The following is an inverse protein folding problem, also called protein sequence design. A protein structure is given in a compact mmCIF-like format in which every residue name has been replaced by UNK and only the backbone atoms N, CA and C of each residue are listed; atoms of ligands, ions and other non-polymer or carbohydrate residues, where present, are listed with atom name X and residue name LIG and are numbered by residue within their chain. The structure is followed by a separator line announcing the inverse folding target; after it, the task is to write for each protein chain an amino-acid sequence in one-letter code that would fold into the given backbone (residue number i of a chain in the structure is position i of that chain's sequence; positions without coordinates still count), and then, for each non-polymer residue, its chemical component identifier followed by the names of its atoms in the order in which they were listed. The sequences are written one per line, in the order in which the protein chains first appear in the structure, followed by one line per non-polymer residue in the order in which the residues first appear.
data_IF_082908424616
#
_entry.id   IF_082908424616
#
_cell.length_a   1.000
_cell.length_b   1.000
_cell.length_c   1.000
_cell.angle_alpha   90.00
_cell.angle_beta   90.00
_cell.angle_gamma   90.00
#
_symmetry.space_group_name_H-M   'P 1'
#
loop_
_entity.id
_entity.type
_entity.pdbx_description
1 polymer ?
#
# COMPACT_ATOMS: atom_id res chain seq x y z
N UNK A 1 -0.34 -0.27 5.51
CA UNK A 1 -0.31 -1.34 5.95
C UNK A 1 -0.09 -1.54 6.98
N UNK A 2 -0.72 -1.51 8.32
CA UNK A 2 -0.02 -1.53 8.86
C UNK A 2 0.38 -3.13 10.03
N UNK A 3 1.69 -2.84 10.23
CA UNK A 3 2.56 -3.77 10.86
C UNK A 3 3.16 -3.25 11.99
N UNK A 4 3.49 -4.61 12.85
CA UNK A 4 3.98 -3.99 14.17
C UNK A 4 5.21 -5.68 14.66
N UNK A 5 5.19 -5.15 15.79
CA UNK A 5 5.55 -6.17 16.90
C UNK A 5 4.87 -6.55 18.64
N UNK A 6 4.80 -7.44 18.88
CA UNK A 6 4.46 -7.51 20.60
C UNK A 6 5.63 -7.56 21.51
N UNK A 7 5.57 -6.75 22.35
CA UNK A 7 6.87 -7.16 23.35
C UNK A 7 6.76 -8.42 24.55
N UNK A 8 7.60 -9.38 24.60
CA UNK A 8 7.58 -10.42 25.26
C UNK A 8 8.57 -10.30 26.64
N UNK A 9 7.59 -10.00 28.02
CA UNK A 9 8.62 -10.08 28.93
C UNK A 9 8.65 -11.42 29.77
N UNK A 10 9.49 -12.21 29.30
CA UNK A 10 9.23 -14.18 29.77
C UNK A 10 8.14 -13.95 29.15
N UNK A 11 7.07 -14.72 29.95
CA UNK A 11 5.76 -15.56 29.42
C UNK A 11 4.77 -14.73 29.47
N UNK A 12 4.69 -13.14 29.71
CA UNK A 12 3.75 -12.31 29.99
C UNK A 12 3.72 -11.43 28.42
N UNK A 13 2.78 -11.29 27.60
CA UNK A 13 2.57 -10.18 26.66
C UNK A 13 2.64 -8.92 26.82
N UNK A 14 3.20 -7.94 26.55
CA UNK A 14 3.50 -6.82 26.89
C UNK A 14 3.19 -5.87 25.60
N UNK A 15 3.51 -4.72 25.91
CA UNK A 15 2.87 -3.37 24.74
C UNK A 15 3.00 -4.09 22.79
N UNK A 16 1.57 -3.67 22.38
CA UNK A 16 1.98 -4.09 20.76
C UNK A 16 2.17 -2.64 20.33
N UNK A 17 3.55 -2.27 19.45
CA UNK A 17 3.69 -1.72 18.72
C UNK A 17 3.37 -1.56 17.33
N UNK A 18 2.49 -0.71 16.92
CA UNK A 18 1.75 -0.30 15.40
C UNK A 18 2.13 0.53 14.30
N UNK A 19 2.86 0.40 13.21
CA UNK A 19 3.47 1.08 12.28
C UNK A 19 2.42 1.64 10.98
N UNK A 20 2.65 1.97 10.13
CA UNK A 20 2.43 1.82 9.10
C UNK A 20 3.61 1.52 8.31
N UNK A 21 3.66 0.29 7.45
CA UNK A 21 4.46 -0.44 6.96
C UNK A 21 5.45 0.77 5.83
N UNK A 22 5.08 1.62 5.77
CA UNK A 22 5.39 3.39 4.54
C UNK A 22 6.63 3.56 5.53
N UNK A 23 6.23 3.50 6.67
CA UNK A 23 7.24 4.50 7.81
C UNK A 23 8.12 3.41 8.33
N UNK A 24 8.35 2.50 8.21
CA UNK A 24 9.47 1.41 8.03
C UNK A 24 10.37 0.78 7.20
N UNK A 25 9.98 1.56 5.53
CA UNK A 25 10.64 1.13 4.57
C UNK A 25 11.32 2.13 3.84
N UNK A 26 12.22 2.24 3.22
CA UNK A 26 12.81 3.15 2.42
C UNK A 26 11.56 3.76 1.74
N UNK A 27 11.40 5.41 1.88
CA UNK A 27 12.80 6.34 2.22
C UNK A 27 12.72 6.65 3.20
N UNK A 28 11.95 6.30 4.09
CA UNK A 28 11.70 7.04 5.69
C UNK A 28 12.67 7.23 6.36
N UNK A 29 13.78 7.76 5.41
CA UNK A 29 14.92 8.07 6.64
C UNK A 29 15.02 9.25 7.67
N UNK A 30 15.20 9.36 8.23
CA UNK A 30 14.87 10.94 9.07
C UNK A 30 14.14 11.37 9.27
N UNK A 31 12.61 10.52 9.07
CA UNK A 31 11.02 10.84 9.50
C UNK A 31 11.16 10.87 10.66
N UNK A 32 10.37 12.02 11.08
CA UNK A 32 9.54 12.07 12.75
C UNK A 32 8.12 11.33 12.33
N UNK A 33 7.90 10.18 13.13
CA UNK A 33 7.10 9.91 12.87
C UNK A 33 5.90 9.47 14.60
N UNK A 34 4.70 9.45 14.53
CA UNK A 34 3.95 8.96 15.70
C UNK A 34 2.82 7.62 15.55
N UNK A 35 2.91 7.10 16.24
CA UNK A 35 2.64 5.28 15.99
C UNK A 35 1.81 4.82 17.27
N UNK A 36 1.11 3.23 17.19
CA UNK A 36 -0.03 3.54 18.13
C UNK A 36 0.86 2.39 18.98
N UNK A 37 0.90 2.51 20.20
CA UNK A 37 1.20 1.90 21.33
C UNK A 37 -0.05 1.18 22.08
N UNK A 38 0.04 -0.06 22.67
CA UNK A 38 -1.36 -0.63 23.24
C UNK A 38 -0.50 -1.18 24.36
N UNK A 39 -0.74 -0.98 25.49
CA UNK A 39 -0.54 -2.00 26.66
C UNK A 39 -1.34 -2.59 26.55
N UNK A 40 -1.31 -4.03 27.33
CA UNK A 40 -2.59 -5.36 27.40
C UNK A 40 -3.13 -5.29 28.62
N UNK A 41 -3.24 -4.12 29.41
CA UNK A 41 -3.56 -3.66 30.15
C UNK A 41 -4.51 -2.81 30.11
N UNK A 42 -4.29 -2.04 28.92
CA UNK A 42 -4.84 -0.85 28.69
C UNK A 42 -5.91 -0.93 27.39
N UNK A 43 -7.36 -0.24 27.56
CA UNK A 43 -8.85 -0.10 26.84
C UNK A 43 -8.13 0.51 25.04
N UNK A 44 -7.52 2.03 25.32
CA UNK A 44 -7.09 2.29 24.20
C UNK A 44 -5.17 2.10 24.19
N UNK A 45 -5.39 2.85 22.74
CA UNK A 45 -4.06 2.55 21.97
C UNK A 45 -3.53 4.34 22.62
N UNK A 46 -2.15 4.12 23.10
CA UNK A 46 -1.16 5.32 23.16
C UNK A 46 -0.36 5.85 21.69
N UNK A 47 -0.03 6.97 22.03
CA UNK A 47 0.77 7.35 20.94
C UNK A 47 2.40 7.77 21.04
N UNK A 48 3.00 6.93 20.66
CA UNK A 48 4.58 7.45 20.58
C UNK A 48 5.12 8.04 20.07
N UNK A 49 5.79 8.85 19.68
CA UNK A 49 6.46 9.45 19.18
C UNK A 49 8.21 9.29 18.80
N UNK A 50 8.92 8.75 17.66
CA UNK A 50 10.41 8.75 17.29
C UNK A 50 10.79 9.29 16.16
N UNK A 51 12.00 9.40 16.18
CA UNK A 51 12.80 9.65 14.55
C UNK A 51 13.31 8.23 14.05
N UNK A 52 12.59 8.45 12.89
CA UNK A 52 12.69 6.81 12.00
C UNK A 52 14.72 6.87 11.15
N UNK A 53 15.32 6.04 10.94
CA UNK A 53 16.12 6.20 10.39
C UNK A 53 16.09 4.69 9.55
N UNK A 54 16.23 4.60 8.31
CA UNK A 54 16.05 3.28 7.39
C UNK A 54 17.87 3.49 6.88
N UNK A 55 18.22 1.75 7.03
CA UNK A 55 19.41 1.63 6.34
C UNK A 55 19.25 0.24 5.62
N UNK A 56 19.43 -0.04 4.57
CA UNK A 56 19.09 -1.62 3.96
C UNK A 56 17.94 -2.15 4.48
N UNK A 57 18.34 -3.33 5.05
CA UNK A 57 16.71 -3.99 5.83
C UNK A 57 17.32 -3.31 7.13
N UNK A 58 17.87 -2.15 8.02
CA UNK A 58 17.70 -2.27 9.60
C UNK A 58 17.25 -0.86 9.59
N UNK A 59 16.19 -1.14 10.51
CA UNK A 59 15.29 0.43 10.72
C UNK A 59 15.41 0.85 12.33
N UNK A 60 15.80 1.96 12.49
CA UNK A 60 16.42 2.38 13.65
C UNK A 60 15.18 3.91 14.33
N UNK A 61 14.46 2.84 15.26
CA UNK A 61 13.28 3.92 16.15
C UNK A 61 13.93 4.41 17.42
N UNK A 62 14.23 6.03 17.02
CA UNK A 62 14.48 6.76 18.18
C UNK A 62 13.46 7.96 19.08
N UNK A 63 13.69 7.03 20.31
CA UNK A 63 12.28 7.83 21.23
C UNK A 63 12.72 8.74 22.17
N UNK A 64 14.29 8.32 22.26
CA UNK A 64 14.76 9.50 22.91
C UNK A 64 15.11 10.87 22.47
N UNK A 65 14.88 11.37 21.01
CA UNK A 65 14.65 12.03 19.90
C UNK A 65 13.42 13.30 21.01
N UNK A 66 12.42 12.36 21.27
CA UNK A 66 11.12 13.25 22.36
C UNK A 66 10.80 12.93 23.29
N UNK A 67 12.20 13.70 24.42
CA UNK A 67 11.48 12.77 25.53
C UNK A 67 10.22 13.30 26.38
N UNK A 68 9.94 14.68 26.76
CA UNK A 68 8.89 15.33 26.93
C UNK A 68 6.98 15.00 26.26
N UNK A 69 7.27 14.42 25.24
CA UNK A 69 5.83 13.95 24.72
C UNK A 69 5.91 12.19 25.33
N UNK A 70 7.20 11.27 25.26
CA UNK A 70 7.10 9.78 25.31
C UNK A 70 6.68 10.03 27.31
N UNK A 71 7.72 10.59 27.22
CA UNK A 71 7.57 10.34 29.45
C UNK A 71 6.25 10.78 29.61
N UNK A 72 5.85 12.16 28.87
CA UNK A 72 4.15 12.33 29.38
C UNK A 72 3.09 10.92 29.09
N UNK A 73 3.44 9.96 28.84
CA UNK A 73 2.75 9.18 28.13
C UNK A 73 2.89 7.53 28.63
N UNK A 74 4.01 7.83 29.68
CA UNK A 74 4.70 6.67 30.24
C UNK A 74 5.74 5.91 29.28
N UNK A 75 6.15 6.25 28.47
CA UNK A 75 7.06 5.41 27.83
C UNK A 75 8.34 5.33 28.12
N UNK A 76 9.51 4.32 28.09
CA UNK A 76 10.54 4.43 28.58
C UNK A 76 11.54 5.27 27.14
N UNK A 77 12.60 5.43 27.27
CA UNK A 77 13.24 6.55 26.44
C UNK A 77 14.70 5.48 26.19
N UNK A 78 14.89 5.36 24.46
CA UNK A 78 16.15 4.54 23.96
C UNK A 78 15.47 4.44 22.72
N UNK A 79 16.33 3.61 22.08
CA UNK A 79 16.28 3.34 20.45
C UNK A 79 15.68 1.72 20.20
N UNK A 80 14.74 1.50 19.37
CA UNK A 80 14.38 0.10 19.10
C UNK A 80 15.11 0.10 17.84
N UNK A 81 15.89 -1.08 17.49
CA UNK A 81 16.28 -1.79 16.35
C UNK A 81 15.54 -2.70 15.79
N UNK A 82 15.41 -2.88 14.87
CA UNK A 82 14.44 -3.71 13.62
C UNK A 82 15.70 -4.03 12.72
N UNK A 83 15.97 -5.54 12.32
CA UNK A 83 16.26 -6.26 11.55
C UNK A 83 15.25 -6.63 10.48
N UNK A 84 14.30 -6.47 9.10
CA UNK A 84 13.41 -6.46 8.62
C UNK A 84 13.96 -7.76 7.75
N UNK A 85 12.83 -8.37 7.10
CA UNK A 85 13.31 -8.87 5.52
C UNK A 85 12.11 -7.82 4.77
N UNK A 86 12.35 -7.97 3.74
CA UNK A 86 11.47 -7.12 2.66
C UNK A 86 11.31 -8.15 1.77
N UNK A 87 10.29 -7.90 0.70
CA UNK A 87 9.86 -8.65 -0.54
C UNK A 87 10.10 -10.06 -0.29
N UNK A 88 9.23 -11.19 -0.41
CA UNK A 88 7.71 -10.77 -1.06
C UNK A 88 6.70 -10.62 0.57
N UNK A 89 7.77 -11.21 1.61
CA UNK A 89 6.98 -11.29 3.13
C UNK A 89 7.46 -10.27 3.89
N UNK A 90 7.05 -8.86 4.55
CA UNK A 90 7.62 -8.49 4.77
C UNK A 90 7.60 -8.66 6.30
N UNK A 91 8.62 -8.99 7.25
CA UNK A 91 8.57 -9.53 8.39
C UNK A 91 9.57 -8.51 9.05
N UNK A 92 9.22 -8.27 10.73
CA UNK A 92 9.87 -7.83 11.52
C UNK A 92 10.49 -9.06 12.14
N UNK A 93 12.24 -9.43 11.97
CA UNK A 93 13.22 -10.40 11.90
C UNK A 93 13.66 -10.66 13.73
N UNK A 94 14.65 -9.36 13.80
CA UNK A 94 14.62 -9.02 15.12
C UNK A 94 13.99 -7.66 15.75
N UNK A 95 14.31 -7.35 16.45
CA UNK A 95 13.85 -6.27 17.59
C UNK A 95 14.65 -6.13 18.85
N UNK A 96 15.82 -5.37 18.87
CA UNK A 96 16.94 -5.07 19.64
C UNK A 96 16.43 -3.86 20.02
N UNK A 97 16.76 -3.82 21.92
CA UNK A 97 16.38 -2.24 22.57
C UNK A 97 17.99 -2.16 23.20
N UNK A 98 17.97 -0.69 23.32
CA UNK A 98 18.90 -0.23 23.47
C UNK A 98 18.38 1.34 24.56
N UNK A 99 18.26 0.67 25.77
CA UNK A 99 17.42 2.08 27.11
C UNK A 99 18.36 3.39 26.88
N UNK A 100 17.71 4.67 26.86
CA UNK A 100 18.30 5.51 27.17
C UNK A 100 19.41 5.89 28.06
N UNK A 101 20.85 6.01 27.79
CA UNK A 101 22.15 5.92 28.32
C UNK A 101 23.10 4.84 28.51
N UNK A 102 22.11 3.72 27.90
CA UNK A 102 22.95 2.67 27.64
C UNK A 102 23.45 2.80 26.17
N UNK A 103 24.50 2.19 25.94
CA UNK A 103 25.42 1.86 24.30
C UNK A 103 25.00 0.56 24.24
N UNK A 104 24.55 -0.23 24.51
CA UNK A 104 24.49 -1.62 23.94
C UNK A 104 22.96 -1.89 23.86
N UNK A 105 22.88 -3.04 22.67
CA UNK A 105 21.55 -2.90 22.06
C UNK A 105 21.38 -4.65 22.40
N UNK A 106 20.16 -5.02 23.36
CA UNK A 106 19.70 -5.94 24.31
C UNK A 106 18.82 -6.98 22.78
N UNK A 107 18.74 -7.79 22.69
CA UNK A 107 18.41 -8.59 21.67
C UNK A 107 16.88 -9.30 22.66
N UNK A 108 15.93 -8.73 21.97
CA UNK A 108 14.43 -9.00 22.98
C UNK A 108 13.28 -9.59 22.48
N UNK A 109 12.80 -10.35 23.04
CA UNK A 109 11.72 -11.47 22.71
C UNK A 109 10.29 -10.66 22.20
N UNK A 110 9.85 -11.12 20.83
CA UNK A 110 8.62 -10.64 20.33
C UNK A 110 7.86 -11.22 19.86
N UNK A 111 6.54 -10.97 19.31
CA UNK A 111 5.94 -11.71 18.26
C UNK A 111 5.89 -10.79 17.02
N UNK A 112 6.01 -11.37 15.99
CA UNK A 112 5.41 -10.34 14.66
C UNK A 112 4.03 -10.01 14.88
N UNK A 113 3.35 -8.63 14.57
CA UNK A 113 1.91 -8.43 14.62
C UNK A 113 1.83 -7.96 13.72
N UNK A 114 0.79 -8.85 12.51
CA UNK A 114 -0.30 -7.58 11.73
C UNK A 114 -1.46 -7.46 11.65
N UNK A 115 -1.94 -6.77 12.24
CA UNK A 115 -3.24 -6.62 12.83
C UNK A 115 -4.24 -6.93 11.47
N UNK A 116 -5.40 -7.29 12.15
CA UNK A 116 -6.15 -7.74 11.11
C UNK A 116 -6.66 -7.02 10.49
N UNK A 117 -6.34 -6.00 9.31
CA UNK A 117 -7.00 -5.24 8.84
C UNK A 117 -8.04 -5.23 8.07
N UNK A 118 -9.33 -4.90 7.88
CA UNK A 118 -10.42 -4.92 6.84
C UNK A 118 -9.27 -4.92 5.70
N UNK A 119 -9.55 -5.68 4.57
CA UNK A 119 -8.41 -5.71 3.98
C UNK A 119 -8.51 -4.65 2.87
N UNK A 120 -8.08 -3.82 3.05
CA UNK A 120 -7.96 -2.15 1.73
C UNK A 120 -8.75 -3.03 0.61
N UNK A 121 -9.87 -2.29 0.33
CA UNK A 121 -10.12 -2.38 -1.29
C UNK A 121 -8.85 -2.05 -2.40
N UNK A 122 -8.78 -2.18 -3.00
CA UNK A 122 -8.04 -1.95 -4.07
C UNK A 122 -7.96 -0.36 -4.76
N UNK A 123 -9.30 0.29 -4.78
CA UNK A 123 -9.52 1.82 -4.99
C UNK A 123 -9.18 2.41 -3.82
N UNK A 124 -9.28 1.92 -2.33
CA UNK A 124 -8.65 3.08 -1.22
C UNK A 124 -7.20 2.95 -1.50
N UNK A 125 -6.23 1.78 -2.26
CA UNK A 125 -5.00 1.66 -2.56
C UNK A 125 -4.63 2.68 -3.67
N UNK A 126 -5.11 2.72 -4.81
CA UNK A 126 -5.20 3.39 -5.55
C UNK A 126 -5.22 5.07 -5.50
N UNK A 127 -6.28 5.49 -4.45
CA UNK A 127 -6.72 6.92 -4.38
C UNK A 127 -5.57 7.17 -3.28
N UNK A 128 -4.66 6.61 -2.39
CA UNK A 128 -3.39 7.04 -1.45
C UNK A 128 -2.52 7.13 -2.43
N UNK A 129 -2.23 6.27 -3.44
CA UNK A 129 -0.92 6.78 -4.13
C UNK A 129 -1.45 7.37 -5.09
N UNK A 130 -2.16 8.07 -5.96
CA UNK A 130 -2.30 9.09 -6.77
C UNK A 130 -2.58 10.39 -5.86
N UNK A 131 -2.94 10.23 -4.73
CA UNK A 131 -2.52 11.66 -3.54
C UNK A 131 -1.18 11.75 -2.93
N UNK A 132 -0.13 10.79 -3.14
CA UNK A 132 0.78 10.60 -2.43
C UNK A 132 1.72 11.16 -4.25
N UNK A 133 1.65 11.07 -5.36
CA UNK A 133 1.80 11.16 -6.21
C UNK A 133 1.67 12.96 -6.90
N UNK A 134 0.83 12.96 -6.46
CA UNK A 134 0.37 14.59 -6.54
C UNK A 134 1.02 15.23 -5.73
N UNK A 135 1.12 15.09 -4.34
CA UNK A 135 1.93 15.72 -3.42
C UNK A 135 3.41 15.79 -3.91
N UNK A 136 4.13 14.44 -4.54
CA UNK A 136 5.26 14.19 -4.95
C UNK A 136 5.85 15.14 -6.04
N UNK A 137 4.87 15.69 -7.42
CA UNK A 137 4.76 16.19 -8.18
C UNK A 137 4.90 17.70 -8.16
N UNK A 138 4.75 18.14 -6.71
CA UNK A 138 4.94 19.83 -6.40
C UNK A 138 6.37 20.09 -5.97
N UNK A 139 7.18 18.83 -6.07
CA UNK A 139 8.37 18.91 -5.43
C UNK A 139 9.85 19.25 -7.14
N UNK A 140 10.71 19.69 -6.95
CA UNK A 140 11.63 19.95 -8.16
C UNK A 140 12.32 18.60 -8.12
N UNK A 141 12.59 17.61 -9.72
CA UNK A 141 12.99 16.91 -9.66
C UNK A 141 14.48 16.77 -8.64
N UNK A 142 15.17 17.34 -8.20
CA UNK A 142 16.57 17.44 -7.48
C UNK A 142 16.09 16.91 -6.17
N UNK A 143 15.00 17.34 -6.08
CA UNK A 143 14.63 16.87 -4.71
C UNK A 143 13.75 15.50 -4.54
N UNK A 144 13.15 14.82 -5.52
CA UNK A 144 12.60 14.02 -5.76
C UNK A 144 14.11 12.82 -6.20
N UNK A 145 14.75 12.74 -6.59
CA UNK A 145 15.98 12.37 -7.10
C UNK A 145 16.32 11.32 -5.64
N UNK A 146 15.90 12.51 -4.93
CA UNK A 146 16.37 11.69 -3.13
C UNK A 146 15.66 10.85 -2.49
N UNK A 147 14.79 10.91 -2.80
CA UNK A 147 13.22 9.82 -2.61
C UNK A 147 12.91 8.68 -3.87
N UNK A 148 13.95 8.55 -4.97
CA UNK A 148 14.29 7.26 -5.58
C UNK A 148 15.02 6.24 -4.40
N UNK A 149 14.52 5.30 -4.94
CA UNK A 149 15.24 3.93 -4.02
C UNK A 149 16.20 3.21 -5.00
N UNK A 150 17.15 2.58 -3.92
CA UNK A 150 18.44 2.40 -4.59
C UNK A 150 17.95 0.99 -5.70
N UNK A 151 18.54 1.46 -6.45
CA UNK A 151 18.89 -0.59 -7.24
C UNK A 151 18.57 -1.57 -6.52
N UNK A 152 17.74 -2.18 -7.09
CA UNK A 152 16.98 -3.82 -6.48
C UNK A 152 16.01 -3.92 -5.76
N UNK A 153 15.77 -2.66 -5.22
CA UNK A 153 14.66 -2.42 -4.06
C UNK A 153 13.60 -3.23 -4.68
N UNK A 154 12.95 -3.92 -4.01
CA UNK A 154 11.55 -4.75 -4.26
C UNK A 154 10.72 -4.13 -3.54
N UNK A 155 9.64 -3.54 -3.94
CA UNK A 155 8.22 -3.00 -3.09
C UNK A 155 7.57 -4.06 -2.51
N UNK A 156 7.39 -3.70 -1.13
CA UNK A 156 6.31 -4.27 -0.58
C UNK A 156 4.76 -5.29 -1.51
N UNK A 157 4.90 -6.16 -1.53
CA UNK A 157 3.09 -6.87 -2.03
C UNK A 157 2.25 -6.56 -0.71
N UNK A 158 0.65 -6.10 -1.11
CA UNK A 158 -0.20 -6.43 -0.36
C UNK A 158 -1.66 -7.10 -1.00
N UNK A 159 -2.54 -7.58 -0.34
CA UNK A 159 -3.35 -8.48 -0.48
C UNK A 159 -4.45 -7.59 -0.32
N UNK A 160 -5.38 -7.53 -2.00
CA UNK A 160 -6.41 -6.55 -2.17
C UNK A 160 -7.70 -7.60 -2.24
N UNK A 161 -8.77 -7.03 -1.83
CA UNK A 161 -10.37 -8.30 -2.25
C UNK A 161 -10.87 -7.33 -3.11
N UNK A 162 -11.28 -7.63 -4.42
CA UNK A 162 -12.29 -6.83 -5.54
C UNK A 162 -13.16 -7.86 -5.85
N UNK A 163 -14.67 -7.10 -5.67
CA UNK A 163 -15.69 -7.92 -5.97
C UNK A 163 -15.59 -7.06 -7.64
N UNK A 164 -16.28 -8.32 -8.32
CA UNK A 164 -16.43 -8.30 -9.67
C UNK A 164 -17.83 -9.29 -10.37
N UNK A 165 -18.40 -8.53 -11.18
CA UNK A 165 -19.41 -9.42 -12.25
C UNK A 165 -19.02 -10.49 -12.98
N UNK A 166 -19.17 -11.73 -13.02
CA UNK A 166 -19.38 -12.69 -13.80
C UNK A 166 -20.14 -11.86 -15.32
N UNK A 167 -19.41 -11.81 -15.89
CA UNK A 167 -20.05 -11.26 -17.47
C UNK A 167 -20.46 -12.73 -18.03
N UNK A 168 -21.48 -12.09 -18.86
CA UNK A 168 -21.59 -13.41 -20.00
C UNK A 168 -20.83 -13.42 -20.69
N UNK A 169 -19.86 -15.15 -21.59
CA UNK A 169 -19.00 -14.49 -22.92
C UNK A 169 -19.71 -14.56 -24.18
N UNK A 170 -20.46 -15.18 -24.14
CA UNK A 170 -21.68 -14.89 -25.70
C UNK A 170 -21.49 -13.53 -25.78
N UNK A 171 -22.49 -12.20 -25.05
CA UNK A 171 -22.34 -11.43 -25.26
C UNK A 171 -20.80 -10.20 -25.45
N UNK A 172 -20.00 -10.57 -24.97
CA UNK A 172 -18.64 -10.24 -25.26
C UNK A 172 -17.93 -10.78 -26.57
N UNK A 173 -18.14 -12.18 -26.87
CA UNK A 173 -17.80 -12.64 -27.93
C UNK A 173 -18.66 -12.20 -29.60
N UNK A 174 -20.29 -12.28 -29.07
CA UNK A 174 -20.73 -11.40 -30.32
C UNK A 174 -20.43 -9.77 -30.63
N UNK A 175 -20.32 -8.83 -29.18
CA UNK A 175 -19.86 -7.74 -29.39
C UNK A 175 -18.68 -7.60 -29.82
N UNK A 176 -17.42 -8.60 -30.09
CA UNK A 176 -15.98 -8.42 -30.56
C UNK A 176 -16.30 -8.53 -32.26
N UNK A 177 -17.21 -9.92 -32.55
CA UNK A 177 -17.50 -9.92 -33.92
C UNK A 177 -17.96 -8.89 -34.53
N UNK A 178 -18.95 -8.18 -34.43
CA UNK A 178 -19.89 -7.17 -34.60
C UNK A 178 -18.81 -5.95 -34.86
N UNK A 179 -17.69 -5.66 -34.00
CA UNK A 179 -16.87 -4.27 -34.04
C UNK A 179 -15.86 -4.50 -35.57
N UNK A 180 -15.88 -6.10 -35.61
CA UNK A 180 -14.66 -6.23 -37.19
C UNK A 180 -13.03 -5.72 -36.88
N UNK A 181 -12.61 -5.31 -35.33
CA UNK A 181 -11.65 -5.08 -35.32
C UNK A 181 -11.71 -3.36 -34.84
N UNK A 182 -12.22 -2.43 -35.19
CA UNK A 182 -12.94 -1.39 -34.83
C UNK A 182 -13.47 -0.81 -33.73
N UNK A 183 -12.92 0.08 -33.21
CA UNK A 183 -13.50 0.96 -31.70
C UNK A 183 -15.23 1.30 -32.10
N UNK A 184 -16.19 1.18 -31.33
CA UNK A 184 -17.43 1.53 -31.18
C UNK A 184 -17.29 2.67 -31.46
N UNK A 185 -16.51 3.60 -30.64
CA UNK A 185 -16.53 4.83 -30.61
C UNK A 185 -15.88 5.83 -30.88
N UNK A 186 -14.28 5.92 -31.22
CA UNK A 186 -13.42 6.34 -32.14
C UNK A 186 -13.76 5.70 -33.48
N UNK A 187 -13.64 4.33 -33.81
CA UNK A 187 -13.91 4.02 -35.11
C UNK A 187 -12.81 3.88 -35.81
N UNK A 188 -11.59 3.78 -35.16
CA UNK A 188 -10.65 3.43 -35.30
C UNK A 188 -10.00 2.00 -35.28
N UNK A 189 -9.43 1.54 -35.85
CA UNK A 189 -9.27 -0.04 -35.70
C UNK A 189 -7.97 -0.57 -34.38
N UNK A 190 -8.28 -1.36 -33.71
CA UNK A 190 -7.59 -1.86 -32.63
C UNK A 190 -5.95 -1.52 -32.64
N UNK A 191 -5.60 -1.04 -31.44
CA UNK A 191 -4.01 -0.45 -31.51
C UNK A 191 -3.23 -1.88 -31.79
N UNK A 192 -3.44 -2.70 -31.47
CA UNK A 192 -2.60 -4.20 -31.17
C UNK A 192 -2.96 -5.50 -31.57
N UNK A 193 -2.82 -6.39 -31.52
CA UNK A 193 -3.77 -7.97 -31.54
C UNK A 193 -2.94 -8.64 -30.46
N UNK A 194 -3.57 -9.15 -29.79
CA UNK A 194 -3.40 -10.15 -28.76
C UNK A 194 -2.60 -11.47 -29.42
N UNK A 195 -2.55 -12.32 -27.98
CA UNK A 195 -1.07 -13.44 -28.11
C UNK A 195 -1.97 -14.34 -29.35
N UNK A 196 -3.54 -14.61 -29.65
CA UNK A 196 -3.57 -15.07 -30.73
C UNK A 196 -3.84 -14.32 -32.16
N UNK A 197 -3.53 -13.29 -32.29
CA UNK A 197 -3.71 -12.84 -32.97
C UNK A 197 -4.53 -11.94 -34.01
N UNK A 198 -5.55 -11.94 -32.31
CA UNK A 198 -6.84 -11.18 -32.87
C UNK A 198 -6.99 -9.44 -32.66
N UNK A 199 -7.42 -8.73 -33.10
CA UNK A 199 -7.87 -7.30 -32.66
C UNK A 199 -7.91 -7.25 -31.35
N UNK A 200 -7.82 -6.25 -30.26
CA UNK A 200 -7.66 -6.34 -29.34
C UNK A 200 -8.70 -5.14 -28.99
N UNK A 201 -9.64 -5.20 -28.24
CA UNK A 201 -10.42 -4.51 -27.99
C UNK A 201 -11.43 -5.02 -26.59
N UNK A 202 -11.85 -3.94 -25.74
CA UNK A 202 -12.18 -4.13 -24.86
C UNK A 202 -13.68 -3.78 -24.55
N UNK A 203 -14.73 -4.93 -23.87
CA UNK A 203 -16.13 -4.57 -24.17
C UNK A 203 -16.44 -4.02 -22.83
N UNK A 204 -17.01 -3.14 -23.51
CA UNK A 204 -17.38 -1.71 -22.19
C UNK A 204 -19.16 -1.68 -21.79
N UNK A 205 -19.80 -1.73 -20.42
CA UNK A 205 -21.39 -1.63 -19.99
C UNK A 205 -21.75 -0.18 -20.45
N UNK A 206 -22.58 0.43 -21.15
CA UNK A 206 -22.89 1.39 -21.29
C UNK A 206 -23.34 2.52 -19.97
N UNK A 207 -24.53 1.15 -19.66
CA UNK A 207 -24.92 1.44 -18.17
C UNK A 207 -23.74 0.61 -17.82
N UNK A 208 -23.12 0.90 -16.74
CA UNK A 208 -21.94 0.00 -15.74
C UNK A 208 -22.81 -1.19 -15.05
N UNK A 209 -22.28 -2.46 -15.22
CA UNK A 209 -22.83 -3.49 -14.37
C UNK A 209 -22.97 -2.89 -12.82
N UNK A 210 -22.00 -2.10 -12.25
CA UNK A 210 -22.15 -1.55 -10.66
C UNK A 210 -23.68 -0.94 -10.36
N UNK A 211 -23.71 0.01 -11.63
CA UNK A 211 -25.00 0.70 -11.54
C UNK A 211 -26.16 0.46 -11.83
N UNK A 212 -26.01 -1.11 -11.96
CA UNK A 212 -27.93 -2.06 -12.48
C UNK A 212 -27.36 -2.35 -13.58
N UNK A 213 -26.63 -1.62 -14.68
CA UNK A 213 -26.87 -2.05 -15.76
C UNK A 213 -26.87 -3.36 -16.32
N UNK A 214 -27.72 -3.67 -17.40
CA UNK A 214 -27.51 -5.07 -18.10
C UNK A 214 -26.55 -5.77 -18.57
N UNK A 215 -26.18 -6.79 -18.60
CA UNK A 215 -25.29 -7.43 -18.94
C UNK A 215 -25.76 -8.10 -20.48
N UNK A 216 -26.11 -6.60 -21.60
CA UNK A 216 -27.11 -7.26 -23.00
C UNK A 216 -26.00 -7.17 -23.56
N UNK A 217 -26.42 -7.44 -25.22
CA UNK A 217 -25.58 -6.80 -26.77
C UNK A 217 -26.00 -5.35 -26.62
N UNK A 218 -27.58 -5.02 -26.02
CA UNK A 218 -28.06 -3.56 -26.33
C UNK A 218 -26.84 -2.67 -25.64
N UNK A 219 -26.61 -3.19 -23.96
CA UNK A 219 -26.11 -2.77 -23.01
C UNK A 219 -24.59 -2.28 -23.45
N UNK A 220 -24.03 -2.81 -24.30
CA UNK A 220 -22.84 -3.09 -24.27
C UNK A 220 -21.59 -2.19 -25.46
N UNK A 221 -20.64 -2.21 -25.82
CA UNK A 221 -19.78 -1.19 -26.85
C UNK A 221 -18.28 -2.23 -26.76
N UNK A 222 -17.67 -2.58 -27.89
CA UNK A 222 -16.43 -2.62 -27.89
C UNK A 222 -15.23 -1.52 -28.39
N UNK A 223 -14.90 -1.07 -27.71
CA UNK A 223 -13.94 0.36 -27.05
C UNK A 223 -12.56 -0.42 -27.38
N UNK A 224 -11.32 0.43 -27.64
CA UNK A 224 -9.77 0.71 -27.93
C UNK A 224 -9.41 0.80 -26.40
N UNK A 225 -8.24 0.95 -25.78
CA UNK A 225 -8.40 1.27 -24.59
C UNK A 225 -8.14 2.29 -24.07
N UNK A 226 -8.00 3.20 -25.19
CA UNK A 226 -7.79 5.11 -24.82
C UNK A 226 -9.36 5.68 -24.64
N UNK A 227 -10.03 4.58 -25.55
CA UNK A 227 -12.05 5.20 -26.01
C UNK A 227 -12.65 4.72 -24.09
N UNK A 228 -11.70 3.47 -24.13
CA UNK A 228 -12.43 2.76 -22.61
C UNK A 228 -11.99 3.35 -21.55
N UNK A 229 -10.89 3.69 -21.25
CA UNK A 229 -10.20 4.61 -20.22
C UNK A 229 -11.08 5.94 -20.10
N UNK A 230 -11.30 6.59 -21.28
CA UNK A 230 -11.59 8.16 -21.42
C UNK A 230 -13.58 8.26 -20.89
N UNK A 231 -13.78 7.10 -20.97
CA UNK A 231 -15.32 6.67 -20.19
C UNK A 231 -15.16 6.50 -18.65
N UNK A 232 -14.38 6.25 -18.36
CA UNK A 232 -14.19 5.71 -16.85
C UNK A 232 -13.53 6.95 -16.49
N UNK A 233 -12.52 7.87 -16.78
CA UNK A 233 -11.86 8.83 -15.90
C UNK A 233 -11.59 9.97 -16.78
N UNK A 234 -12.03 10.34 -18.54
CA UNK A 234 -12.04 11.21 -18.86
C UNK A 234 -13.09 12.08 -18.13
N UNK A 235 -12.58 13.45 -17.14
CA UNK A 235 -13.81 14.48 -17.01
C UNK A 235 -14.77 14.55 -18.82
N UNK A 236 -15.68 15.08 -18.62
CA UNK A 236 -17.02 15.46 -19.78
C UNK A 236 -15.69 17.07 -19.95
N UNK A 237 -15.33 16.97 -21.36
CA UNK A 237 -15.08 18.42 -21.54
C UNK A 237 -16.27 18.66 -22.37
#
# INVERSE_FOLDING_TARGET
MKIGFRWLDGDLAGSVELFELADLSWPATDKTISHSVRRTDEKSASQAKCKVSVSGNVVELDYAAFPKENIAKGMLLGTTRLTTRSAPDFRIVTVEWKPQGSQVFELERFEFVVPRQRTASFRETEVRLEQEVEQALKKSFSELEQFLPPDGYLPPKIKVVREAFVRNPYVIAVRLTLAKGKCDLCKQNAPFKNKENKPYLEVHHITHLANGGSDTLANTQALCPNCHRKLHFGGDS
#
